data_IF_279437510555
#
_entry.id   IF_279437510555
#
_cell.length_a   1.000
_cell.length_b   1.000
_cell.length_c   1.000
_cell.angle_alpha   90.00
_cell.angle_beta   90.00
_cell.angle_gamma   90.00
#
_symmetry.space_group_name_H-M   'P 1'
#
loop_
_entity.id
_entity.type
_entity.pdbx_description
1 polymer ?
#
# COMPACT_ATOMS: atom_id res chain seq x y z
N UNK A 1 -27.70 7.53 -14.21
CA UNK A 1 -26.37 7.41 -13.88
C UNK A 1 -26.12 8.65 -14.57
N UNK A 2 -26.17 9.45 -14.23
CA UNK A 2 -26.07 10.89 -14.76
C UNK A 2 -24.37 11.15 -14.16
N UNK A 3 -23.40 11.05 -15.26
CA UNK A 3 -22.07 11.36 -14.06
C UNK A 3 -21.53 12.40 -15.41
N UNK A 4 -20.87 13.41 -14.90
CA UNK A 4 -20.48 14.48 -15.90
C UNK A 4 -19.98 14.28 -17.51
N UNK A 5 -20.63 14.85 -18.35
CA UNK A 5 -20.45 14.21 -19.82
C UNK A 5 -18.79 14.17 -19.87
N UNK A 6 -17.87 14.92 -19.44
CA UNK A 6 -16.60 14.71 -19.31
C UNK A 6 -15.92 13.21 -19.03
N UNK A 7 -16.44 12.64 -17.67
CA UNK A 7 -16.01 11.69 -16.98
C UNK A 7 -16.29 9.88 -18.43
N UNK A 8 -17.79 10.52 -19.22
CA UNK A 8 -18.08 9.62 -20.21
C UNK A 8 -17.07 9.41 -21.04
N UNK A 9 -16.65 10.46 -21.74
CA UNK A 9 -15.66 11.16 -22.80
C UNK A 9 -14.11 10.54 -22.44
N UNK A 10 -13.75 9.94 -21.24
CA UNK A 10 -12.29 9.38 -20.78
C UNK A 10 -12.52 8.08 -20.72
N UNK A 11 -13.82 7.76 -20.07
CA UNK A 11 -13.80 6.01 -20.64
C UNK A 11 -14.12 5.62 -21.85
N UNK A 12 -15.63 6.24 -22.61
CA UNK A 12 -15.48 6.10 -23.56
C UNK A 12 -14.14 5.89 -25.17
N UNK A 13 -13.13 7.01 -24.71
CA UNK A 13 -11.74 6.65 -25.25
C UNK A 13 -11.06 5.71 -24.67
N UNK A 14 -10.80 4.93 -23.34
CA UNK A 14 -10.17 3.95 -23.23
C UNK A 14 -11.08 2.57 -23.43
N UNK A 15 -12.47 2.58 -23.65
CA UNK A 15 -12.87 1.67 -24.00
C UNK A 15 -12.47 1.45 -25.55
N UNK A 16 -12.48 2.47 -25.73
CA UNK A 16 -12.47 2.49 -27.59
C UNK A 16 -11.07 2.02 -28.13
N UNK A 17 -9.62 2.59 -27.54
CA UNK A 17 -8.33 2.28 -27.39
C UNK A 17 -8.13 0.50 -26.90
N UNK A 18 -8.59 0.35 -25.86
CA UNK A 18 -8.13 -1.23 -25.20
C UNK A 18 -9.19 -2.15 -25.71
N UNK A 19 -10.64 -2.35 -26.28
CA UNK A 19 -11.93 -3.20 -26.82
C UNK A 19 -12.28 -2.50 -28.23
N UNK A 20 -11.70 -1.49 -28.89
CA UNK A 20 -11.95 -0.76 -30.01
C UNK A 20 -12.15 -1.99 -31.42
N UNK A 21 -10.79 -2.57 -31.18
CA UNK A 21 -10.50 -3.29 -32.79
C UNK A 21 -11.82 -4.57 -32.64
N UNK A 22 -12.35 -4.79 -31.32
CA UNK A 22 -13.48 -5.95 -31.06
C UNK A 22 -15.00 -4.95 -31.52
N UNK A 23 -15.15 -3.80 -31.38
CA UNK A 23 -16.27 -2.95 -32.36
C UNK A 23 -17.23 -2.85 -30.37
N UNK A 24 -16.38 -3.23 -29.44
CA UNK A 24 -17.11 -3.04 -28.28
C UNK A 24 -17.93 -1.40 -27.88
N UNK A 25 -17.10 -0.65 -28.08
CA UNK A 25 -17.37 0.39 -28.08
C UNK A 25 -18.40 0.80 -28.96
N UNK A 26 -18.97 0.53 -30.18
CA UNK A 26 -20.12 0.88 -31.09
C UNK A 26 -21.04 -0.13 -30.58
N UNK A 27 -21.48 -1.35 -29.67
CA UNK A 27 -22.03 -1.91 -28.99
C UNK A 27 -22.37 -1.12 -27.79
N UNK A 28 -21.51 -0.43 -26.84
CA UNK A 28 -22.27 1.06 -25.89
C UNK A 28 -22.73 1.89 -26.51
N UNK A 29 -22.63 2.37 -27.59
CA UNK A 29 -23.07 3.11 -28.74
C UNK A 29 -24.98 2.77 -29.55
N UNK A 30 -24.75 1.46 -29.19
CA UNK A 30 -26.01 1.02 -29.30
C UNK A 30 -25.72 0.68 -30.87
N UNK A 31 -25.28 1.25 -31.41
CA UNK A 31 -24.77 0.71 -33.13
C UNK A 31 -24.08 -1.11 -33.37
N UNK A 32 -24.72 -2.13 -33.72
CA UNK A 32 -24.94 -2.75 -33.51
C UNK A 32 -24.10 -3.60 -35.13
N UNK A 33 -24.97 -2.48 -35.92
CA UNK A 33 -24.41 -3.08 -36.97
C UNK A 33 -22.81 -2.87 -37.19
N UNK A 34 -22.26 -1.87 -36.82
CA UNK A 34 -20.89 -1.59 -36.85
C UNK A 34 -20.10 -1.99 -35.86
N UNK A 35 -20.73 -2.92 -34.55
CA UNK A 35 -19.78 -3.52 -33.96
C UNK A 35 -20.17 -4.53 -34.36
N UNK A 36 -21.08 -5.46 -35.07
CA UNK A 36 -20.44 -6.34 -35.59
C UNK A 36 -19.62 -6.46 -36.52
N UNK A 37 -19.90 -5.92 -37.69
CA UNK A 37 -18.59 -5.79 -38.60
C UNK A 37 -17.15 -5.65 -38.18
N UNK A 38 -17.25 -4.59 -37.01
CA UNK A 38 -15.83 -4.64 -36.29
C UNK A 38 -15.70 -5.94 -35.93
N UNK A 39 -16.29 -6.69 -35.43
CA UNK A 39 -15.83 -8.17 -34.42
C UNK A 39 -15.25 -9.04 -35.32
N UNK A 40 -16.09 -8.79 -36.44
CA UNK A 40 -15.76 -9.60 -37.46
C UNK A 40 -14.67 -9.21 -38.73
N UNK A 41 -14.08 -8.50 -38.86
CA UNK A 41 -13.41 -7.86 -39.24
C UNK A 41 -11.93 -7.20 -38.94
N UNK A 42 -11.49 -7.00 -36.95
CA UNK A 42 -11.19 -6.70 -36.28
C UNK A 42 -10.63 -5.60 -36.54
N UNK A 43 -12.08 -4.57 -36.78
CA UNK A 43 -11.79 -2.91 -36.56
C UNK A 43 -11.35 -2.15 -37.65
N UNK A 44 -12.14 -3.16 -38.78
CA UNK A 44 -11.97 -2.69 -40.42
C UNK A 44 -10.52 -2.84 -41.09
N UNK A 45 -9.93 -3.89 -40.71
CA UNK A 45 -8.30 -4.15 -40.37
C UNK A 45 -7.35 -2.97 -39.85
N UNK A 46 -8.13 -2.68 -38.54
CA UNK A 46 -7.09 -1.66 -37.49
C UNK A 46 -7.21 -0.52 -38.45
N UNK A 47 -7.38 -0.19 -39.52
CA UNK A 47 -7.27 1.43 -40.00
C UNK A 47 -8.81 1.90 -39.23
N UNK A 48 -9.70 1.27 -39.32
CA UNK A 48 -11.22 2.51 -39.07
C UNK A 48 -10.82 2.23 -37.83
N UNK A 49 -10.50 1.28 -36.59
CA UNK A 49 -10.15 1.39 -35.22
C UNK A 49 -9.46 2.51 -34.75
N UNK A 50 -8.58 3.22 -35.59
CA UNK A 50 -7.01 3.99 -35.45
C UNK A 50 -8.12 5.23 -35.84
N UNK A 51 -9.04 5.15 -36.80
CA UNK A 51 -9.95 6.79 -36.61
C UNK A 51 -10.95 7.06 -35.57
N UNK A 52 -11.27 5.85 -34.99
CA UNK A 52 -12.15 5.90 -34.06
C UNK A 52 -11.49 6.25 -32.80
N UNK A 53 -10.18 5.60 -32.52
CA UNK A 53 -8.78 6.46 -31.36
C UNK A 53 -8.92 7.33 -31.40
N UNK A 54 -7.69 8.15 -33.01
CA UNK A 54 -7.88 9.15 -33.07
C UNK A 54 -9.30 10.55 -32.59
N UNK A 55 -10.23 10.35 -33.67
CA UNK A 55 -11.50 10.79 -32.83
C UNK A 55 -12.14 10.51 -31.77
N UNK A 56 -11.95 10.02 -30.78
CA UNK A 56 -12.37 9.72 -29.36
C UNK A 56 -11.56 10.71 -28.80
N UNK A 57 -10.06 10.60 -29.08
CA UNK A 57 -9.23 11.74 -28.28
C UNK A 57 -9.06 12.68 -28.63
N UNK A 58 -9.70 13.40 -29.80
CA UNK A 58 -9.86 15.00 -30.39
C UNK A 58 -11.73 15.14 -29.24
N UNK A 59 -12.27 14.06 -29.60
CA UNK A 59 -13.63 14.85 -28.33
C UNK A 59 -13.63 14.72 -27.25
N UNK A 60 -12.46 14.15 -26.69
CA UNK A 60 -12.59 14.66 -25.45
C UNK A 60 -12.15 16.09 -25.07
N UNK A 61 -11.82 16.66 -26.16
CA UNK A 61 -11.51 18.30 -25.52
C UNK A 61 -12.09 19.34 -26.96
N UNK A 62 -13.47 18.46 -27.22
CA UNK A 62 -14.53 18.78 -28.16
C UNK A 62 -15.98 19.41 -27.14
N UNK A 63 -16.41 20.45 -26.44
CA UNK A 63 -17.34 20.83 -25.83
C UNK A 63 -18.65 20.48 -26.39
N UNK A 64 -18.40 21.03 -28.25
CA UNK A 64 -19.43 21.26 -28.53
C UNK A 64 -20.91 20.33 -29.32
N UNK A 65 -20.84 18.59 -28.90
CA UNK A 65 -21.47 17.45 -29.59
C UNK A 65 -22.69 16.81 -28.90
N UNK A 66 -22.66 17.06 -27.42
CA UNK A 66 -24.05 16.29 -26.81
C UNK A 66 -24.63 17.26 -26.00
N UNK A 67 -25.66 18.29 -26.57
CA UNK A 67 -26.79 18.82 -25.91
C UNK A 67 -27.81 18.18 -26.64
N UNK A 68 -28.76 17.10 -26.00
CA UNK A 68 -30.07 16.78 -25.89
C UNK A 68 -30.56 15.90 -24.70
N UNK A 69 -30.67 16.51 -23.74
CA UNK A 69 -31.47 16.08 -22.88
C UNK A 69 -33.09 15.51 -23.40
N UNK A 70 -32.92 14.32 -23.04
CA UNK A 70 -34.47 13.08 -23.46
C UNK A 70 -35.47 12.86 -21.69
N UNK A 71 -36.30 14.16 -21.91
CA UNK A 71 -37.67 14.61 -20.54
C UNK A 71 -38.09 12.83 -20.21
N UNK A 72 -37.68 12.34 -18.96
CA UNK A 72 -38.45 11.66 -18.54
C UNK A 72 -39.31 11.80 -17.65
N UNK A 73 -41.04 11.48 -17.29
CA UNK A 73 -41.99 12.36 -16.23
C UNK A 73 -41.69 11.62 -14.75
N UNK A 74 -42.15 12.00 -14.07
CA UNK A 74 -41.93 11.94 -12.17
C UNK A 74 -43.29 10.37 -12.08
N UNK A 75 -42.36 9.09 -10.94
CA UNK A 75 -42.88 8.34 -10.72
C UNK A 75 -42.84 8.61 -9.59
N UNK A 76 -43.93 8.44 -8.58
CA UNK A 76 -44.29 9.16 -7.10
C UNK A 76 -43.28 7.70 -6.51
N UNK A 77 -43.34 8.28 -5.15
CA UNK A 77 -42.61 7.39 -4.17
C UNK A 77 -43.77 6.57 -3.34
N UNK A 78 -43.61 5.51 -2.98
CA UNK A 78 -44.45 4.14 -2.24
C UNK A 78 -43.62 4.41 -0.50
N UNK A 79 -44.40 4.87 0.40
CA UNK A 79 -44.48 5.16 1.70
C UNK A 79 -44.21 3.64 2.42
N UNK A 80 -43.13 3.50 2.89
CA UNK A 80 -43.18 2.20 3.97
C UNK A 80 -42.45 3.18 5.38
N UNK A 81 -43.26 3.29 6.25
CA UNK A 81 -43.09 3.77 7.90
C UNK A 81 -42.45 2.97 8.70
N UNK A 82 -41.21 3.57 9.37
CA UNK A 82 -40.23 3.15 10.62
C UNK A 82 -40.38 3.91 11.82
N UNK A 83 -41.47 4.44 12.38
CA UNK A 83 -41.23 5.11 13.60
C UNK A 83 -40.17 5.11 14.09
N UNK A 84 -39.48 6.21 14.24
CA UNK A 84 -38.11 6.50 15.27
C UNK A 84 -38.75 7.56 16.33
N UNK A 85 -38.50 6.97 17.42
CA UNK A 85 -38.62 7.70 18.79
C UNK A 85 -37.28 8.23 19.26
N UNK A 86 -37.38 9.11 19.88
CA UNK A 86 -36.52 10.11 20.79
C UNK A 86 -35.39 11.34 20.07
N UNK A 87 -35.14 12.34 20.52
CA UNK A 87 -35.42 13.43 20.06
C UNK A 87 -34.61 14.16 19.53
N UNK A 88 -34.39 15.66 18.76
CA UNK A 88 -34.17 16.90 18.40
C UNK A 88 -33.13 17.22 20.13
N UNK A 89 -31.88 17.31 20.01
CA UNK A 89 -31.18 18.33 20.49
C UNK A 89 -30.41 19.06 20.08
N UNK A 90 -31.11 20.54 19.62
CA UNK A 90 -30.17 22.34 19.26
C UNK A 90 -28.68 21.89 18.75
N UNK A 91 -29.15 22.33 17.83
CA UNK A 91 -27.68 23.08 17.22
C UNK A 91 -27.60 24.40 17.72
N UNK A 92 -26.03 23.89 17.84
CA UNK A 92 -25.20 25.25 18.17
C UNK A 92 -24.17 25.19 17.07
N UNK A 93 -24.15 26.68 16.68
CA UNK A 93 -23.04 27.41 15.72
C UNK A 93 -21.50 26.78 15.78
N UNK A 94 -21.62 25.84 14.69
CA UNK A 94 -20.76 25.39 13.64
C UNK A 94 -19.90 26.72 12.67
N UNK A 95 -19.10 27.45 13.46
CA UNK A 95 -17.75 28.13 12.75
C UNK A 95 -17.13 27.49 11.52
N UNK A 96 -17.26 27.83 10.47
CA UNK A 96 -16.71 27.89 9.06
C UNK A 96 -15.44 26.02 9.36
N UNK A 97 -15.69 25.02 9.14
CA UNK A 97 -14.82 24.20 8.89
C UNK A 97 -14.08 24.37 7.21
N UNK A 98 -12.84 24.88 7.28
CA UNK A 98 -12.05 24.59 5.85
C UNK A 98 -11.88 23.19 5.84
N UNK A 99 -11.81 22.41 4.62
CA UNK A 99 -11.79 21.34 3.99
C UNK A 99 -10.37 20.36 4.65
N UNK A 100 -10.41 20.12 5.97
CA UNK A 100 -9.71 19.32 6.79
C UNK A 100 -9.03 17.76 5.65
N UNK A 101 -9.75 17.21 4.56
CA UNK A 101 -9.06 16.81 3.64
C UNK A 101 -7.64 16.78 2.84
N UNK A 102 -7.61 17.67 2.21
CA UNK A 102 -6.70 18.42 1.26
C UNK A 102 -5.44 19.48 2.49
N UNK A 103 -5.30 19.59 3.42
CA UNK A 103 -4.54 20.13 3.79
C UNK A 103 -3.55 19.13 4.72
N UNK A 104 -3.74 17.91 4.72
CA UNK A 104 -3.44 16.88 5.48
C UNK A 104 -2.54 15.78 4.60
N UNK A 105 -3.42 16.03 3.35
CA UNK A 105 -2.91 15.45 2.09
C UNK A 105 -1.07 16.08 1.78
N UNK A 106 -1.52 17.42 1.71
CA UNK A 106 -0.36 18.27 1.60
C UNK A 106 0.75 18.46 2.44
N UNK A 107 0.54 18.14 3.66
CA UNK A 107 1.38 18.10 4.80
C UNK A 107 2.33 17.05 4.65
N UNK A 108 1.92 15.34 4.36
CA UNK A 108 2.03 14.43 4.38
C UNK A 108 2.83 14.49 3.24
N UNK A 109 2.60 14.63 2.30
CA UNK A 109 3.12 14.88 0.74
C UNK A 109 5.07 15.96 1.19
N UNK A 110 4.51 16.63 1.89
CA UNK A 110 5.81 17.80 2.27
C UNK A 110 6.77 16.86 3.13
N UNK A 111 5.90 16.33 4.47
CA UNK A 111 6.56 15.59 5.68
C UNK A 111 7.91 14.34 4.51
N UNK A 112 6.74 13.13 3.98
CA UNK A 112 7.54 12.21 3.38
C UNK A 112 8.55 13.00 2.28
N UNK A 113 8.59 14.16 1.46
CA UNK A 113 9.60 14.30 0.38
C UNK A 113 10.34 15.24 1.05
N UNK A 114 10.52 15.97 2.04
CA UNK A 114 11.69 16.52 2.66
C UNK A 114 12.38 15.19 3.74
N UNK A 115 12.01 13.89 3.91
CA UNK A 115 12.89 12.94 4.71
C UNK A 115 13.19 12.16 4.11
N UNK A 116 12.97 12.05 2.61
CA UNK A 116 13.19 11.17 1.23
C UNK A 116 14.51 12.12 0.32
N UNK A 117 14.47 13.70 0.52
CA UNK A 117 15.39 14.12 -0.31
C UNK A 117 16.19 14.83 0.46
N UNK A 118 16.32 15.23 1.61
CA UNK A 118 17.00 15.30 2.44
C UNK A 118 18.79 15.13 2.43
N UNK A 119 19.55 16.12 2.10
CA UNK A 119 20.73 15.48 1.10
C UNK A 119 20.92 15.29 0.02
N UNK A 120 19.73 15.27 -1.09
CA UNK A 120 19.43 15.34 -2.19
C UNK A 120 19.51 16.70 -3.24
N UNK A 121 19.85 16.99 -4.12
CA UNK A 121 20.16 17.94 -5.06
C UNK A 121 18.54 17.97 -5.49
N UNK A 122 18.63 19.38 -6.27
CA UNK A 122 17.44 19.64 -7.21
C UNK A 122 17.97 18.87 -8.55
N UNK A 123 16.70 18.32 -9.27
CA UNK A 123 17.35 17.61 -10.06
C UNK A 123 15.88 17.92 -11.83
N UNK A 124 16.24 17.54 -12.18
CA UNK A 124 15.60 17.38 -13.43
C UNK A 124 14.10 16.91 -13.02
N UNK A 125 12.63 17.06 -13.85
CA UNK A 125 11.84 16.13 -13.35
C UNK A 125 11.88 14.48 -13.94
N UNK A 126 12.71 14.42 -15.16
CA UNK A 126 12.32 13.11 -15.07
C UNK A 126 13.69 12.60 -14.67
N UNK A 127 14.30 12.85 -13.84
CA UNK A 127 15.28 12.59 -12.47
C UNK A 127 14.96 12.06 -11.22
N UNK A 128 13.56 12.17 -11.41
CA UNK A 128 12.76 11.41 -10.02
C UNK A 128 11.75 10.70 -10.17
N UNK A 129 11.97 9.77 -9.02
CA UNK A 129 11.43 8.49 -9.38
C UNK A 129 9.71 8.68 -9.67
N UNK A 130 8.94 7.98 -10.15
CA UNK A 130 7.69 8.18 -10.82
C UNK A 130 6.89 7.71 -9.91
N UNK A 131 7.14 7.40 -8.43
CA UNK A 131 6.16 7.07 -7.43
C UNK A 131 5.40 8.78 -6.92
N UNK A 132 6.54 9.77 -7.05
CA UNK A 132 6.04 10.80 -6.45
C UNK A 132 5.19 11.37 -7.41
N UNK A 133 4.70 10.90 -8.57
CA UNK A 133 3.45 11.32 -9.49
C UNK A 133 2.53 10.67 -9.33
N UNK A 134 2.66 9.43 -9.29
CA UNK A 134 1.74 8.36 -9.07
C UNK A 134 0.75 8.12 -7.55
N UNK A 135 1.65 8.39 -6.09
CA UNK A 135 0.90 8.59 -4.81
C UNK A 135 1.34 9.45 -4.15
N UNK A 136 2.05 10.54 -4.60
CA UNK A 136 2.17 11.67 -3.89
C UNK A 136 1.28 13.06 -4.69
N UNK A 137 1.03 12.63 -6.20
CA UNK A 137 0.52 13.28 -7.12
C UNK A 137 1.80 14.56 -7.34
N UNK A 138 2.75 14.67 -7.06
CA UNK A 138 3.06 16.20 -7.65
C UNK A 138 4.00 15.82 -8.78
N UNK A 139 3.48 16.96 -9.97
CA UNK A 139 3.47 16.84 -10.63
C UNK A 139 4.84 17.18 -11.44
N UNK A 140 5.35 18.26 -10.94
CA UNK A 140 6.94 19.07 -10.73
C UNK A 140 7.31 19.06 -9.76
N UNK A 141 8.30 17.88 -9.16
CA UNK A 141 8.84 17.27 -8.58
C UNK A 141 10.49 18.19 -8.06
N UNK A 142 10.80 18.96 -9.29
CA UNK A 142 11.84 20.25 -8.99
C UNK A 142 11.23 21.19 -8.69
N UNK A 143 10.16 21.91 -9.13
CA UNK A 143 9.51 22.95 -8.34
C UNK A 143 9.11 22.76 -7.32
N UNK A 144 8.60 21.50 -7.13
CA UNK A 144 8.13 21.23 -5.76
C UNK A 144 9.13 21.17 -4.86
N UNK A 145 10.36 21.04 -5.42
CA UNK A 145 11.62 20.74 -4.43
C UNK A 145 12.29 22.32 -3.97
N UNK A 146 12.47 23.09 -5.50
CA UNK A 146 12.74 24.20 -5.10
C UNK A 146 11.53 25.22 -4.28
N UNK A 147 10.43 24.94 -4.41
CA UNK A 147 9.52 25.43 -3.31
C UNK A 147 9.55 25.11 -1.91
N UNK A 148 10.20 23.92 -1.52
CA UNK A 148 10.53 23.67 -0.25
C UNK A 148 11.71 24.36 0.29
N UNK A 149 12.31 24.92 -0.42
CA UNK A 149 13.84 25.85 -0.70
C UNK A 149 13.34 27.16 -0.19
N UNK A 150 12.35 27.82 -1.35
CA UNK A 150 11.56 29.22 -0.82
C UNK A 150 10.80 29.06 0.36
N UNK A 151 10.41 28.37 1.25
CA UNK A 151 9.82 28.36 2.31
C UNK A 151 10.22 27.71 3.69
N UNK A 152 11.54 27.93 3.41
CA UNK A 152 13.02 27.73 4.13
C UNK A 152 12.77 26.58 5.21
N UNK A 153 12.21 25.09 4.57
CA UNK A 153 12.59 23.65 4.98
C UNK A 153 13.80 23.25 4.50
N UNK A 154 14.64 23.86 3.63
CA UNK A 154 16.14 23.25 3.04
C UNK A 154 16.59 24.50 2.71
N UNK A 155 17.73 23.87 2.35
CA UNK A 155 18.75 25.40 2.35
C UNK A 155 20.12 24.40 1.65
N UNK A 156 21.03 25.00 1.26
CA UNK A 156 22.28 24.39 0.62
C UNK A 156 23.01 23.79 1.41
N UNK A 157 23.45 23.08 1.59
CA UNK A 157 24.08 22.29 2.41
C UNK A 157 25.90 22.64 2.25
N UNK A 158 26.18 22.23 3.39
CA UNK A 158 27.58 23.06 3.68
C UNK A 158 28.83 21.77 2.57
N UNK A 159 29.79 22.37 2.16
CA UNK A 159 30.79 22.03 1.42
C UNK A 159 30.98 20.53 1.62
N UNK A 160 31.32 20.66 3.38
CA UNK A 160 31.27 18.84 4.35
C UNK A 160 29.68 18.20 3.70
N UNK A 161 29.21 18.61 3.95
CA UNK A 161 27.82 17.64 3.81
C UNK A 161 27.95 17.14 2.19
N UNK A 162 28.00 17.94 1.57
CA UNK A 162 28.20 17.64 -0.19
C UNK A 162 28.94 16.62 -0.42
N UNK A 163 30.51 16.91 0.18
CA UNK A 163 31.45 15.76 0.37
C UNK A 163 31.05 14.97 0.22
N UNK A 164 30.46 14.59 1.66
CA UNK A 164 29.81 13.57 2.49
C UNK A 164 28.55 12.81 1.47
N UNK A 165 28.12 13.28 0.40
CA UNK A 165 27.42 12.65 -0.28
C UNK A 165 27.78 12.72 -1.66
N UNK A 166 29.31 12.98 -2.04
CA UNK A 166 29.47 12.73 -3.16
C UNK A 166 29.61 11.10 -3.64
N UNK A 167 29.67 10.48 -4.18
CA UNK A 167 30.69 9.03 -4.70
C UNK A 167 31.97 9.06 -4.45
N UNK A 168 32.29 8.14 -4.41
CA UNK A 168 34.19 7.91 -4.12
C UNK A 168 34.46 8.01 -4.91
N UNK A 169 34.34 7.83 -6.37
CA UNK A 169 34.46 7.65 -7.82
C UNK A 169 34.68 9.44 -7.79
N UNK A 170 33.68 9.93 -7.72
CA UNK A 170 33.79 11.82 -7.59
C UNK A 170 35.15 12.10 -6.94
N UNK A 171 34.86 11.98 -5.86
CA UNK A 171 36.21 12.28 -4.49
C UNK A 171 37.33 11.73 -4.99
N UNK A 172 37.72 10.64 -5.78
CA UNK A 172 38.84 10.41 -6.39
C UNK A 172 39.35 10.95 -7.92
N UNK A 173 38.35 11.45 -8.18
CA UNK A 173 38.64 12.17 -9.76
C UNK A 173 39.35 13.69 -9.26
N UNK A 174 38.50 14.06 -8.74
CA UNK A 174 38.81 15.65 -8.15
C UNK A 174 40.35 15.30 -7.51
N UNK A 175 40.71 14.60 -6.63
CA UNK A 175 42.35 14.13 -5.90
C UNK A 175 42.81 14.04 -6.97
N UNK A 176 43.03 13.00 -8.24
CA UNK A 176 43.55 12.82 -8.81
C UNK A 176 43.67 14.02 -9.97
N UNK A 177 42.91 15.15 -9.92
CA UNK A 177 43.14 16.40 -10.75
C UNK A 177 44.23 17.15 -10.34
N UNK A 178 44.07 16.79 -8.99
CA UNK A 178 45.15 17.41 -8.19
C UNK A 178 46.58 16.63 -7.54
N UNK A 179 46.76 15.72 -8.15
CA UNK A 179 47.77 14.80 -8.49
C UNK A 179 48.12 14.37 -6.34
N UNK A 180 46.99 13.93 -5.97
CA UNK A 180 46.84 14.05 -4.53
C UNK A 180 46.79 12.50 -4.37
N UNK A 181 47.23 11.46 -3.54
CA UNK A 181 46.64 9.81 -3.36
C UNK A 181 45.16 9.90 -3.32
N UNK A 182 44.98 9.30 -3.90
CA UNK A 182 43.32 8.23 -4.05
C UNK A 182 43.20 7.06 -3.34
N UNK A 183 43.89 6.42 -2.24
CA UNK A 183 44.11 5.65 -1.57
C UNK A 183 43.47 6.04 -0.18
N UNK A 184 42.60 5.21 0.83
CA UNK A 184 41.75 5.38 1.98
C UNK A 184 40.16 4.98 1.51
N UNK A 185 39.90 5.10 2.80
CA UNK A 185 38.54 5.22 3.03
C UNK A 185 37.97 6.72 2.63
N UNK A 186 36.52 6.64 2.42
CA UNK A 186 36.27 7.72 2.34
C UNK A 186 35.98 9.43 2.80
N UNK A 187 36.32 9.34 4.57
CA UNK A 187 36.50 10.09 5.20
C UNK A 187 37.98 10.76 5.13
N UNK A 188 39.02 9.24 4.79
CA UNK A 188 40.53 10.19 4.61
C UNK A 188 40.43 10.60 3.04
N UNK A 189 39.62 10.75 2.33
CA UNK A 189 39.69 11.01 1.21
C UNK A 189 39.10 12.68 1.31
N UNK A 190 37.89 12.49 2.20
CA UNK A 190 37.52 13.91 2.00
C UNK A 190 38.60 14.60 3.20
N UNK A 191 38.78 14.43 4.22
CA UNK A 191 40.01 15.04 4.91
C UNK A 191 40.96 15.60 3.89
N UNK A 192 41.66 14.63 3.26
CA UNK A 192 42.76 15.04 2.19
C UNK A 192 42.41 16.04 1.03
N UNK A 193 41.00 16.37 0.69
CA UNK A 193 40.63 17.37 -0.24
C UNK A 193 40.43 18.24 0.85
N UNK A 194 40.00 18.65 1.74
CA UNK A 194 39.71 19.83 2.67
C UNK A 194 41.54 20.32 3.13
N UNK A 195 42.23 19.87 3.22
CA UNK A 195 43.61 19.46 3.48
C UNK A 195 44.53 20.57 2.74
N UNK A 196 44.43 19.94 1.53
CA UNK A 196 45.29 20.13 0.39
C UNK A 196 44.75 20.99 -0.96
N UNK A 197 43.38 21.42 -0.79
CA UNK A 197 42.37 22.22 -2.24
C UNK A 197 42.13 23.31 -1.26
N UNK A 198 42.15 24.67 -2.00
CA UNK A 198 41.80 25.78 -1.17
C UNK A 198 39.82 25.49 -1.48
N UNK A 199 39.19 25.99 0.08
CA UNK A 199 38.02 26.21 0.00
C UNK A 199 36.95 26.81 -1.25
N UNK A 200 36.98 27.41 -1.72
CA UNK A 200 36.61 28.23 -3.01
C UNK A 200 36.56 27.93 -4.07
N UNK A 201 37.83 26.91 -3.68
CA UNK A 201 38.00 26.01 -5.39
C UNK A 201 37.02 25.05 -5.00
N UNK A 202 37.08 24.10 -4.04
CA UNK A 202 36.62 23.05 -3.59
C UNK A 202 34.74 23.49 -4.09
N UNK A 203 34.54 24.32 -3.61
CA UNK A 203 32.83 25.15 -3.69
C UNK A 203 32.69 24.93 -4.94
N UNK A 204 33.64 25.46 -6.17
CA UNK A 204 33.47 25.53 -7.30
C UNK A 204 33.23 24.18 -8.04
N UNK A 205 34.24 23.39 -7.95
CA UNK A 205 34.35 21.94 -8.44
C UNK A 205 32.81 21.11 -7.96
N UNK A 206 32.18 21.25 -6.95
CA UNK A 206 31.00 20.75 -6.53
C UNK A 206 29.83 21.21 -6.69
N UNK A 207 30.08 22.30 -7.06
CA UNK A 207 29.06 23.70 -7.38
C UNK A 207 27.58 23.01 -7.72
N UNK A 208 27.50 22.46 -8.95
CA UNK A 208 27.04 21.08 -9.85
C UNK A 208 26.22 20.34 -9.20
N UNK A 209 27.14 19.19 -7.81
CA UNK A 209 26.49 18.65 -7.42
C UNK A 209 26.17 19.11 -5.78
N UNK A 210 25.76 20.31 -5.21
CA UNK A 210 25.53 20.61 -4.16
C UNK A 210 24.05 19.74 -3.69
N UNK A 211 24.20 19.83 -2.20
CA UNK A 211 22.77 18.76 -2.06
C UNK A 211 21.94 20.10 -1.08
N UNK A 212 20.92 19.53 -1.30
CA UNK A 212 20.46 20.58 -0.04
C UNK A 212 19.57 19.60 1.41
N UNK A 213 19.96 20.52 2.44
CA UNK A 213 20.13 19.53 3.27
C UNK A 213 18.98 20.14 3.96
N UNK A 214 18.31 20.11 5.62
CA UNK A 214 17.19 20.38 6.33
C UNK A 214 17.51 21.27 7.04
N UNK A 215 17.19 22.59 6.76
CA UNK A 215 16.83 23.53 8.09
C UNK A 215 16.42 23.15 9.53
N UNK A 216 16.73 24.25 10.47
CA UNK A 216 15.97 23.53 11.41
C UNK A 216 14.29 23.36 11.65
N UNK A 217 13.74 24.45 10.84
CA UNK A 217 12.51 24.64 10.63
C UNK A 217 12.32 23.23 10.08
N UNK A 218 12.89 22.45 8.93
CA UNK A 218 12.20 21.12 8.49
C UNK A 218 12.93 20.28 9.41
N UNK A 219 13.87 19.90 10.07
CA UNK A 219 13.86 19.12 11.33
C UNK A 219 12.84 19.46 12.12
N UNK A 220 12.56 20.19 12.60
CA UNK A 220 11.01 21.23 13.96
C UNK A 220 9.90 20.31 12.93
N UNK A 221 9.77 20.04 11.37
CA UNK A 221 8.30 19.72 10.82
C UNK A 221 8.05 18.54 11.02
N UNK A 222 9.19 17.73 10.53
CA UNK A 222 9.65 16.41 10.49
C UNK A 222 9.28 15.66 12.13
N UNK A 223 10.00 16.03 13.09
CA UNK A 223 10.07 15.59 14.48
C UNK A 223 8.42 15.60 14.59
N UNK A 224 7.92 17.04 14.27
CA UNK A 224 6.20 17.35 14.82
C UNK A 224 5.34 15.84 14.41
N UNK A 225 5.76 15.66 13.38
CA UNK A 225 5.03 14.69 11.87
C UNK A 225 5.57 13.54 11.93
N UNK A 226 6.62 12.98 13.36
CA UNK A 226 6.72 11.67 13.16
C UNK A 226 5.65 10.47 12.62
N UNK A 227 5.16 10.85 13.17
CA UNK A 227 3.72 9.69 13.03
C UNK A 227 3.24 9.77 11.63
N UNK A 228 3.37 10.71 10.80
CA UNK A 228 3.05 10.47 9.76
C UNK A 228 4.19 10.08 8.12
N UNK A 229 5.86 9.64 9.27
CA UNK A 229 6.71 9.02 8.52
C UNK A 229 6.93 7.62 9.09
N UNK A 230 6.07 7.39 9.94
CA UNK A 230 6.07 6.18 10.46
C UNK A 230 4.51 5.13 9.67
N UNK A 231 3.80 6.10 9.44
CA UNK A 231 1.96 5.88 8.35
C UNK A 231 2.81 5.90 6.94
N UNK A 232 3.84 6.38 6.22
CA UNK A 232 4.29 5.97 4.92
C UNK A 232 5.13 4.97 5.06
N UNK A 233 5.92 4.49 6.05
CA UNK A 233 7.14 3.36 6.49
C UNK A 233 5.67 1.99 6.42
N UNK A 234 4.93 2.18 7.22
CA UNK A 234 4.19 1.19 7.80
C UNK A 234 2.48 1.05 7.29
N UNK A 235 1.58 1.81 7.26
CA UNK A 235 0.66 2.23 7.28
C UNK A 235 -0.46 1.39 5.81
N UNK A 236 0.60 1.57 4.52
CA UNK A 236 0.34 1.06 3.46
C UNK A 236 0.04 -0.42 3.54
N UNK A 237 1.34 -0.97 4.09
CA UNK A 237 1.78 -2.57 3.79
C UNK A 237 0.60 -3.36 4.66
N UNK A 238 0.25 -2.24 6.15
CA UNK A 238 -0.49 -3.02 6.71
C UNK A 238 -2.53 -2.46 6.62
N UNK A 239 -2.27 -2.14 4.95
CA UNK A 239 -3.42 -1.88 4.67
C UNK A 239 -4.49 -0.96 5.24
N UNK A 240 -3.51 0.27 5.96
CA UNK A 240 -4.60 1.17 6.73
C UNK A 240 -4.14 2.76 5.70
N UNK A 241 -5.44 2.90 5.23
CA UNK A 241 -5.82 4.08 4.56
C UNK A 241 -5.40 5.42 4.74
N UNK A 242 -4.56 6.33 4.54
CA UNK A 242 -4.10 7.83 5.03
C UNK A 242 -5.34 8.40 5.59
N UNK A 243 -6.52 8.23 5.33
CA UNK A 243 -7.88 8.88 5.76
C UNK A 243 -8.50 8.38 6.56
N UNK A 244 -8.08 6.76 6.73
CA UNK A 244 -9.12 5.63 7.64
C UNK A 244 -8.26 6.17 8.89
N UNK A 245 -6.54 6.16 8.84
CA UNK A 245 -5.82 7.02 9.91
C UNK A 245 -5.85 8.17 10.60
N UNK A 246 -6.27 9.16 9.29
CA UNK A 246 -6.21 10.56 10.24
C UNK A 246 -7.81 10.74 10.80
N UNK A 247 -8.37 9.73 10.42
CA UNK A 247 -10.37 9.97 11.12
C UNK A 247 -9.72 9.14 12.47
N UNK A 248 -8.87 8.25 12.89
CA UNK A 248 -9.12 7.66 14.11
C UNK A 248 -8.31 8.46 14.76
N UNK A 249 -6.99 8.68 14.18
CA UNK A 249 -6.37 9.92 15.45
C UNK A 249 -7.04 10.91 15.81
N UNK A 250 -7.91 11.78 14.59
CA UNK A 250 -9.02 12.88 15.27
C UNK A 250 -9.58 11.85 16.25
N UNK A 251 -10.41 11.33 16.34
CA UNK A 251 -11.59 10.14 17.45
C UNK A 251 -11.11 10.25 18.70
N UNK A 252 -9.63 9.92 18.62
CA UNK A 252 -8.87 9.82 19.91
C UNK A 252 -8.58 10.95 21.27
N UNK A 253 -9.59 10.49 22.35
CA UNK A 253 -9.08 11.73 23.12
C UNK A 253 -7.98 12.24 23.72
N UNK A 254 -6.46 11.42 23.38
CA UNK A 254 -5.67 11.73 23.59
C UNK A 254 -4.77 11.81 22.79
N UNK A 255 -3.32 12.25 22.55
CA UNK A 255 -2.12 12.06 21.64
C UNK A 255 -1.43 11.00 21.67
N UNK A 256 -1.90 9.61 20.64
CA UNK A 256 -2.07 8.90 20.67
C UNK A 256 -0.05 8.88 19.62
N UNK A 257 0.67 7.73 19.47
CA UNK A 257 1.59 7.77 18.27
C UNK A 257 1.06 6.83 17.23
N UNK A 258 1.77 6.85 16.32
CA UNK A 258 1.42 5.53 14.80
C UNK A 258 0.69 4.61 15.12
N UNK A 259 1.36 3.98 16.34
CA UNK A 259 1.39 2.52 16.52
C UNK A 259 0.06 1.97 17.07
N UNK A 260 -0.27 3.12 18.28
CA UNK A 260 -1.08 3.45 19.50
C UNK A 260 -2.90 3.27 18.10
N UNK A 261 -2.82 4.36 16.96
CA UNK A 261 -4.01 4.78 16.33
C UNK A 261 -3.88 3.10 15.22
N UNK A 262 -2.82 2.87 14.63
CA UNK A 262 -2.26 1.63 13.89
C UNK A 262 -3.40 0.47 14.40
N UNK A 263 -2.98 0.10 15.84
CA UNK A 263 -3.26 -1.18 16.97
C UNK A 263 -5.06 -0.32 16.90
N UNK A 264 -5.53 0.38 17.05
CA UNK A 264 -7.08 0.94 17.14
C UNK A 264 -7.64 0.63 16.09
N UNK A 265 -7.46 0.75 14.84
CA UNK A 265 -7.66 0.34 13.25
C UNK A 265 -7.90 -1.24 13.16
N UNK A 266 -6.23 -1.98 13.31
CA UNK A 266 -6.39 -3.17 13.36
C UNK A 266 -7.11 -4.16 14.06
N UNK A 267 -7.43 -3.87 15.38
CA UNK A 267 -7.93 -4.35 16.53
C UNK A 267 -9.80 -4.26 16.29
N UNK A 268 -10.01 -3.42 15.53
CA UNK A 268 -11.44 -3.26 15.33
C UNK A 268 -11.87 -4.25 14.13
N UNK A 269 -11.13 -4.05 13.42
CA UNK A 269 -10.58 -5.28 11.60
C UNK A 269 -11.03 -6.04 12.12
N UNK A 270 -9.75 -6.95 12.96
CA UNK A 270 -9.83 -7.76 13.78
C UNK A 270 -11.35 -8.62 14.02
N UNK A 271 -11.96 -7.59 14.72
CA UNK A 271 -13.03 -8.52 15.39
C UNK A 271 -14.07 -8.14 14.12
N UNK A 272 -14.30 -7.02 13.41
CA UNK A 272 -15.18 -7.22 12.63
C UNK A 272 -15.03 -8.08 11.41
N UNK A 273 -13.88 -8.34 11.13
CA UNK A 273 -13.44 -9.60 10.07
C UNK A 273 -13.82 -11.24 10.52
N UNK A 274 -13.44 -11.18 11.74
CA UNK A 274 -13.77 -12.60 12.50
C UNK A 274 -15.77 -12.47 12.26
N UNK A 275 -16.30 -11.32 13.53
CA UNK A 275 -17.77 -11.87 13.36
C UNK A 275 -18.37 -12.35 11.88
N UNK A 276 -17.85 -11.23 10.62
CA UNK A 276 -18.26 -11.32 9.39
C UNK A 276 -17.96 -12.56 8.95
N UNK A 277 -17.26 -13.91 9.10
CA UNK A 277 -16.20 -14.62 8.90
C UNK A 277 -15.27 -14.67 7.64
N UNK A 278 -15.04 -13.12 7.42
CA UNK A 278 -13.90 -13.18 6.32
C UNK A 278 -12.42 -13.72 6.89
N UNK A 279 -12.26 -14.75 6.83
CA UNK A 279 -11.51 -15.67 7.62
C UNK A 279 -9.79 -15.05 6.69
N UNK A 280 -9.83 -14.86 5.52
CA UNK A 280 -8.39 -14.60 4.99
C UNK A 280 -7.88 -13.41 5.72
N UNK A 281 -8.97 -12.12 5.28
CA UNK A 281 -8.75 -10.61 6.21
C UNK A 281 -8.61 -10.91 7.60
N UNK A 282 -8.98 -11.85 8.32
CA UNK A 282 -8.32 -11.67 9.24
C UNK A 282 -7.31 -12.36 9.21
N UNK A 283 -6.91 -12.98 9.11
CA UNK A 283 -5.22 -13.65 9.47
C UNK A 283 -4.48 -12.83 8.45
N UNK A 284 -5.21 -11.94 7.44
CA UNK A 284 -3.80 -10.55 7.14
C UNK A 284 -3.97 -9.63 7.98
N UNK A 285 -4.89 -9.30 8.83
CA UNK A 285 -5.12 -8.26 9.71
C UNK A 285 -4.46 -8.89 11.51
N UNK A 286 -4.54 -9.99 11.52
CA UNK A 286 -3.57 -10.29 12.82
C UNK A 286 -2.00 -11.08 12.27
N UNK A 287 -1.52 -11.20 11.05
CA UNK A 287 -0.77 -10.74 10.67
C UNK A 287 0.20 -8.96 10.79
N UNK A 288 -0.87 -8.25 10.13
CA UNK A 288 -0.23 -6.91 10.41
C UNK A 288 0.04 -6.26 11.96
N UNK A 289 -1.20 -7.20 12.99
CA UNK A 289 -0.39 -6.61 14.32
C UNK A 289 0.23 -7.39 14.90
N UNK A 290 1.09 -8.52 14.28
CA UNK A 290 2.17 -9.44 14.52
C UNK A 290 3.47 -8.43 14.22
N UNK A 291 3.22 -7.99 12.95
CA UNK A 291 4.40 -7.26 12.53
C UNK A 291 4.23 -5.90 13.18
N UNK A 292 3.55 -5.12 13.84
CA UNK A 292 3.50 -3.83 14.59
C UNK A 292 4.17 -3.98 16.15
N UNK A 293 3.63 -5.28 16.77
CA UNK A 293 3.92 -5.62 17.91
C UNK A 293 5.61 -6.16 18.12
N UNK A 294 6.23 -6.72 16.56
CA UNK A 294 7.63 -6.77 16.21
C UNK A 294 8.41 -5.46 16.19
N UNK A 295 8.13 -4.88 15.64
CA UNK A 295 8.77 -3.60 15.52
C UNK A 295 8.78 -2.72 17.02
N UNK A 296 7.55 -3.22 17.89
CA UNK A 296 7.76 -2.20 19.16
C UNK A 296 8.58 -2.98 20.54
N UNK A 297 9.32 -4.29 19.34
CA UNK A 297 9.83 -5.32 20.44
C UNK A 297 8.74 -6.03 21.60
N UNK A 298 7.37 -6.50 21.10
CA UNK A 298 6.83 -6.83 22.22
C UNK A 298 6.61 -8.86 21.12
N UNK A 299 8.25 -9.07 21.32
CA UNK A 299 8.19 -10.31 20.89
C UNK A 299 6.99 -11.47 20.58
N UNK A 300 6.88 -11.55 22.35
CA UNK A 300 5.95 -12.51 23.07
C UNK A 300 4.54 -12.56 22.68
N UNK A 301 4.05 -11.30 22.00
CA UNK A 301 3.19 -11.27 21.43
C UNK A 301 2.66 -11.13 20.39
N UNK A 302 3.84 -10.36 19.68
CA UNK A 302 4.29 -10.96 17.94
C UNK A 302 4.10 -12.49 17.48
N UNK A 303 4.63 -13.49 18.57
CA UNK A 303 4.39 -14.72 18.38
C UNK A 303 3.11 -15.11 18.61
N UNK A 304 2.46 -14.76 19.15
CA UNK A 304 1.16 -15.09 19.78
C UNK A 304 0.21 -14.98 18.91
N UNK A 305 0.35 -13.57 17.82
CA UNK A 305 0.06 -13.23 16.80
C UNK A 305 0.35 -14.43 15.08
N UNK A 306 1.40 -14.57 15.68
CA UNK A 306 2.01 -15.41 14.17
C UNK A 306 1.34 -16.72 14.58
N UNK A 307 1.50 -17.69 15.63
CA UNK A 307 0.72 -19.11 16.32
C UNK A 307 -0.78 -18.52 15.32
N UNK A 308 -1.55 -17.84 15.88
CA UNK A 308 -2.51 -17.59 15.24
C UNK A 308 -2.99 -17.47 13.75
N UNK A 309 -2.22 -16.99 13.40
CA UNK A 309 -1.94 -17.00 11.51
C UNK A 309 -2.01 -18.27 10.98
N UNK A 310 -0.34 -18.53 11.19
CA UNK A 310 -0.06 -20.25 10.94
C UNK A 310 -1.46 -21.32 11.23
N UNK A 311 -2.09 -20.89 12.30
CA UNK A 311 -3.61 -21.62 12.97
C UNK A 311 -4.87 -21.88 12.00
N UNK A 312 -4.65 -20.49 11.44
CA UNK A 312 -5.71 -19.89 10.45
C UNK A 312 -5.25 -20.47 9.32
N UNK A 313 -3.98 -20.67 8.56
CA UNK A 313 -3.39 -20.97 7.46
C UNK A 313 -3.33 -22.44 7.39
N UNK A 314 -3.84 -23.24 8.25
CA UNK A 314 -3.48 -24.62 8.28
C UNK A 314 -5.03 -25.62 8.98
N UNK A 315 -5.62 -24.85 9.02
CA UNK A 315 -7.14 -24.81 9.62
C UNK A 315 -8.00 -25.23 8.80
N UNK A 316 -7.75 -24.84 7.84
CA UNK A 316 -8.56 -25.30 6.42
C UNK A 316 -9.89 -24.42 6.22
N UNK A 317 -10.27 -23.34 7.30
CA UNK A 317 -11.16 -22.47 6.98
C UNK A 317 -11.64 -21.54 6.27
N UNK A 318 -10.62 -21.44 5.11
CA UNK A 318 -10.54 -20.66 4.00
C UNK A 318 -11.14 -21.45 2.81
N UNK A 319 -11.52 -22.93 3.01
CA UNK A 319 -12.28 -23.26 2.31
C UNK A 319 -14.02 -22.72 2.43
N UNK A 320 -14.16 -22.33 3.35
CA UNK A 320 -15.79 -22.02 3.87
C UNK A 320 -15.91 -20.31 2.57
N UNK A 321 -14.97 -19.71 2.03
CA UNK A 321 -15.02 -19.11 0.88
C UNK A 321 -15.64 -19.49 -0.34
N UNK A 322 -15.70 -20.93 -0.17
CA UNK A 322 -16.38 -21.52 -1.42
C UNK A 322 -17.43 -22.00 -0.95
N UNK A 323 -18.58 -22.01 -1.80
CA UNK A 323 -19.62 -22.81 -1.43
C UNK A 323 -19.09 -24.25 -1.69
N UNK A 324 -20.23 -25.45 -1.27
CA UNK A 324 -20.10 -26.69 -0.72
C UNK A 324 -20.35 -27.46 -1.84
N UNK A 325 -21.35 -26.74 -2.64
CA UNK A 325 -21.93 -27.60 -3.79
C UNK A 325 -20.55 -27.38 -5.41
N UNK A 326 -20.01 -26.00 -5.08
CA UNK A 326 -19.09 -26.02 -5.68
C UNK A 326 -17.83 -26.10 -5.69
N UNK A 327 -17.72 -26.95 -4.34
CA UNK A 327 -16.78 -27.51 -3.73
C UNK A 327 -16.70 -29.18 -4.31
N UNK A 328 -18.43 -29.87 -4.15
CA UNK A 328 -18.23 -31.07 -4.58
C UNK A 328 -17.92 -30.97 -6.57
N UNK A 329 -18.63 -30.43 -7.13
CA UNK A 329 -18.18 -30.42 -8.61
C UNK A 329 -17.42 -30.28 -9.25
N UNK A 330 -16.20 -30.70 -8.18
CA UNK A 330 -14.83 -30.53 -8.95
C UNK A 330 -14.16 -31.49 -9.17
N UNK A 331 -13.59 -32.26 -10.16
CA UNK A 331 -12.58 -33.40 -10.33
C UNK A 331 -11.23 -33.41 -9.34
N UNK A 332 -11.17 -34.63 -9.59
CA UNK A 332 -9.76 -34.43 -8.42
C UNK A 332 -8.60 -33.71 -8.36
N UNK A 333 -8.38 -33.20 -9.69
CA UNK A 333 -6.87 -32.53 -9.95
C UNK A 333 -7.24 -30.72 -9.60
N UNK A 334 -8.50 -30.30 -9.66
CA UNK A 334 -9.16 -29.24 -9.21
C UNK A 334 -9.14 -28.75 -7.96
N UNK A 335 -9.42 -30.17 -6.95
CA UNK A 335 -9.51 -29.94 -5.44
C UNK A 335 -8.19 -30.02 -5.32
N UNK A 336 -7.07 -30.87 -5.29
CA UNK A 336 -5.70 -30.70 -5.01
C UNK A 336 -5.51 -29.51 -5.39
N UNK A 337 -5.85 -28.71 -6.76
CA UNK A 337 -4.95 -27.06 -6.32
C UNK A 337 -6.20 -25.97 -5.26
N UNK A 338 -7.22 -26.78 -4.87
CA UNK A 338 -8.01 -25.82 -4.07
C UNK A 338 -7.54 -26.31 -2.77
N UNK A 339 -6.85 -27.14 -2.40
CA UNK A 339 -6.15 -27.67 -1.06
C UNK A 339 -4.93 -26.70 -0.77
N UNK A 340 -3.87 -26.30 -1.96
CA UNK A 340 -3.11 -25.78 -1.73
C UNK A 340 -3.17 -24.33 -1.19
N UNK A 341 -4.40 -23.52 -1.58
CA UNK A 341 -5.18 -22.60 -1.30
C UNK A 341 -5.71 -22.71 0.21
N UNK A 342 -6.16 -23.65 0.54
CA UNK A 342 -7.12 -23.95 1.55
C UNK A 342 -6.13 -24.10 2.68
N UNK A 343 -5.19 -24.83 2.15
CA UNK A 343 -3.77 -25.28 3.32
C UNK A 343 -2.94 -24.57 2.94
N UNK A 344 -2.30 -23.52 3.74
CA UNK A 344 -1.18 -22.90 3.30
C UNK A 344 0.32 -22.79 4.33
N UNK A 345 1.18 -22.65 3.71
CA UNK A 345 2.62 -23.59 4.88
C UNK A 345 3.21 -22.29 4.56
N UNK A 346 3.00 -20.80 4.42
CA UNK A 346 3.64 -19.27 4.24
C UNK A 346 5.47 -19.40 4.86
N UNK A 347 6.27 -19.13 4.08
CA UNK A 347 7.79 -19.33 4.60
C UNK A 347 8.28 -18.31 5.25
N UNK A 348 7.85 -17.08 4.96
CA UNK A 348 8.13 -15.97 5.48
C UNK A 348 7.35 -15.88 6.91
N UNK A 349 6.09 -16.74 7.35
CA UNK A 349 5.39 -16.71 8.67
C UNK A 349 6.29 -17.84 9.58
N UNK A 350 6.56 -19.35 8.96
CA UNK A 350 7.19 -19.94 9.66
C UNK A 350 8.78 -19.42 9.91
N UNK A 351 9.52 -19.15 9.24
CA UNK A 351 10.76 -18.35 9.61
C UNK A 351 10.29 -17.33 10.21
N UNK A 352 9.71 -16.05 10.89
CA UNK A 352 9.28 -15.20 11.87
C UNK A 352 8.61 -15.99 13.43
N UNK A 353 7.99 -17.37 13.28
CA UNK A 353 7.64 -18.05 14.44
C UNK A 353 9.01 -18.79 14.51
N UNK A 354 9.97 -19.09 14.43
CA UNK A 354 11.16 -19.62 14.27
C UNK A 354 12.46 -18.52 15.13
N UNK A 355 12.39 -17.59 14.23
CA UNK A 355 12.90 -16.44 15.00
C UNK A 355 12.59 -15.84 15.98
N UNK A 356 10.88 -16.03 16.59
CA UNK A 356 10.84 -15.36 18.00
C UNK A 356 10.34 -16.75 18.72
N UNK A 357 11.00 -18.11 18.35
CA UNK A 357 10.66 -19.50 19.19
C UNK A 357 11.24 -19.19 20.67
N UNK A 358 12.32 -18.68 21.16
CA UNK A 358 12.78 -18.37 22.12
C UNK A 358 11.58 -17.93 23.19
N UNK A 359 10.71 -16.85 23.05
CA UNK A 359 9.81 -16.26 23.87
C UNK A 359 8.77 -17.05 23.97
N UNK A 360 8.70 -18.72 23.46
CA UNK A 360 7.28 -19.30 23.26
C UNK A 360 6.89 -19.86 24.56
N UNK A 361 5.90 -19.61 25.23
CA UNK A 361 5.33 -20.05 26.68
C UNK A 361 4.42 -21.40 26.17
N UNK A 362 4.27 -22.17 27.10
CA UNK A 362 3.57 -23.51 27.42
C UNK A 362 1.95 -22.54 27.58
N UNK A 363 1.03 -22.65 26.91
CA UNK A 363 -0.56 -22.19 26.81
C UNK A 363 -0.39 -21.46 25.59
N UNK A 364 0.22 -21.21 25.38
CA UNK A 364 -0.05 -20.01 24.03
C UNK A 364 -0.59 -20.46 22.78
N UNK A 365 0.06 -22.33 22.42
CA UNK A 365 -1.45 -22.93 21.28
C UNK A 365 -2.80 -22.73 22.21
N UNK A 366 -2.93 -23.17 23.27
CA UNK A 366 -4.00 -23.48 23.98
C UNK A 366 -4.90 -21.88 23.75
N UNK A 367 -4.22 -21.07 24.20
CA UNK A 367 -4.62 -19.85 24.07
C UNK A 367 -5.27 -19.30 22.48
N UNK A 368 -4.12 -19.70 21.78
CA UNK A 368 -4.87 -19.67 20.72
C UNK A 368 -6.04 -20.67 19.75
N UNK A 369 -6.51 -21.47 20.64
CA UNK A 369 -7.45 -22.03 20.25
C UNK A 369 -8.37 -21.83 20.67
N UNK A 370 -8.30 -21.12 22.32
CA UNK A 370 -9.66 -20.45 22.76
C UNK A 370 -9.63 -19.12 22.51
N UNK A 371 -9.14 -18.75 21.69
CA UNK A 371 -9.18 -17.56 21.06
C UNK A 371 -9.74 -16.77 19.87
N UNK A 372 -9.37 -18.41 18.70
CA UNK A 372 -10.21 -18.39 17.80
C UNK A 372 -10.53 -19.35 17.79
N UNK A 373 -12.13 -19.83 17.70
CA UNK A 373 -13.26 -20.80 18.12
C UNK A 373 -13.73 -21.11 16.11
N UNK A 374 -13.40 -21.94 15.22
CA UNK A 374 -12.86 -22.23 13.86
C UNK A 374 -14.37 -22.84 13.94
N UNK A 375 -15.68 -22.66 12.76
CA UNK A 375 -16.74 -22.97 12.38
C UNK A 375 -16.52 -24.52 11.94
N UNK A 376 -15.34 -24.54 11.22
CA UNK A 376 -14.37 -25.77 10.63
C UNK A 376 -13.11 -25.37 10.38
N UNK A 377 -12.56 -26.52 11.32
CA UNK A 377 -10.83 -27.24 11.42
C UNK A 377 -10.46 -28.46 11.08
N UNK A 378 -9.66 -28.62 10.61
CA UNK A 378 -9.25 -29.92 10.11
C UNK A 378 -7.32 -30.24 10.78
N UNK A 379 -6.96 -28.65 11.14
CA UNK A 379 -5.98 -28.95 12.37
C UNK A 379 -6.39 -29.24 14.09
N UNK A 380 -6.75 -30.02 14.17
CA UNK A 380 -6.81 -30.67 15.61
C UNK A 380 -5.55 -29.74 16.86
N UNK A 381 -6.22 -29.34 17.61
CA UNK A 381 -4.80 -29.01 18.60
C UNK A 381 -3.34 -29.44 18.91
N UNK A 382 -3.53 -31.24 19.06
CA UNK A 382 -2.55 -32.01 18.91
C UNK A 382 -1.52 -32.01 17.88
N UNK A 383 -2.43 -31.83 16.63
CA UNK A 383 -2.01 -31.89 15.31
C UNK A 383 -1.14 -30.67 15.16
N UNK A 384 -1.34 -29.56 15.61
CA UNK A 384 -0.90 -27.71 15.38
C UNK A 384 0.36 -28.41 16.56
N UNK A 385 0.24 -28.81 17.87
CA UNK A 385 1.22 -28.72 18.86
C UNK A 385 2.67 -29.70 17.91
N UNK A 386 2.19 -30.55 17.50
CA UNK A 386 3.39 -31.50 16.91
C UNK A 386 4.03 -30.68 15.69
N UNK A 387 3.00 -29.76 14.97
CA UNK A 387 3.94 -28.91 14.04
C UNK A 387 4.70 -27.85 14.61
N UNK A 388 4.43 -27.17 15.94
CA UNK A 388 5.02 -26.54 16.27
C UNK A 388 6.15 -27.01 17.01
N UNK A 389 6.20 -28.41 17.33
CA UNK A 389 7.19 -29.08 18.06
C UNK A 389 8.12 -29.48 16.85
N UNK A 390 7.71 -29.87 15.53
CA UNK A 390 8.68 -29.89 14.77
C UNK A 390 9.77 -29.00 14.47
N UNK A 391 8.84 -27.49 13.83
CA UNK A 391 9.63 -26.21 13.67
C UNK A 391 10.13 -26.09 14.71
N UNK A 392 10.71 -26.47 16.18
CA UNK A 392 11.47 -25.55 16.92
C UNK A 392 12.40 -26.89 17.41
N UNK A 393 12.45 -28.22 16.94
CA UNK A 393 13.38 -29.22 17.72
C UNK A 393 13.51 -30.17 16.51
N UNK A 394 13.33 -30.05 15.43
CA UNK A 394 13.88 -31.15 14.46
C UNK A 394 14.76 -29.55 13.55
N UNK A 395 15.82 -31.05 12.45
CA UNK A 395 16.65 -29.97 11.73
C UNK A 395 15.82 -28.99 10.71
N UNK A 396 14.72 -30.29 10.17
CA UNK A 396 13.63 -29.77 8.96
C UNK A 396 12.21 -30.00 9.13
N UNK A 397 11.26 -28.71 8.54
CA UNK A 397 10.01 -29.26 8.96
C UNK A 397 9.60 -29.60 7.86
N UNK A 398 8.77 -30.62 8.05
CA UNK A 398 7.94 -31.73 6.87
C UNK A 398 6.65 -30.57 6.55
N UNK A 399 6.77 -30.01 5.41
CA UNK A 399 5.55 -29.41 4.98
C UNK A 399 4.39 -30.18 4.44
N UNK A 400 5.14 -30.99 3.36
CA UNK A 400 4.29 -32.17 2.84
C UNK A 400 3.66 -33.37 3.72
N UNK A 401 4.46 -33.58 4.49
CA UNK A 401 3.53 -34.16 5.70
C UNK A 401 2.16 -33.90 6.27
N UNK A 402 2.67 -32.64 6.81
CA UNK A 402 1.95 -32.27 7.34
C UNK A 402 0.17 -31.91 6.11
N UNK A 403 0.82 -30.81 5.18
CA UNK A 403 0.06 -30.79 3.66
C UNK A 403 -1.11 -31.88 3.54
N UNK A 404 -0.50 -33.09 3.42
CA UNK A 404 -1.28 -34.42 2.78
C UNK A 404 -1.74 -34.88 4.32
N UNK A 405 -1.59 -34.90 5.50
CA UNK A 405 -2.35 -35.06 6.64
C UNK A 405 -3.76 -34.36 6.54
N UNK A 406 -3.75 -33.27 6.35
CA UNK A 406 -4.59 -31.82 6.02
C UNK A 406 -5.49 -31.92 5.02
N UNK A 407 -5.05 -32.22 3.98
CA UNK A 407 -5.89 -32.93 2.20
C UNK A 407 -6.28 -34.11 2.86
N UNK A 408 -5.98 -34.91 3.42
CA UNK A 408 -6.74 -36.33 3.41
C UNK A 408 -7.71 -36.44 4.50
N UNK A 409 -7.91 -35.03 5.35
CA UNK A 409 -8.76 -34.83 6.59
C UNK A 409 -10.12 -34.33 5.33
N UNK A 410 -9.59 -33.13 5.05
CA UNK A 410 -10.53 -32.27 4.25
C UNK A 410 -11.50 -33.34 3.14
N UNK A 411 -10.69 -33.70 2.14
CA UNK A 411 -11.09 -34.83 0.80
C UNK A 411 -12.34 -35.69 1.48
N UNK A 412 -11.67 -36.63 2.78
CA UNK A 412 -12.96 -37.32 3.45
C UNK A 412 -14.37 -36.57 3.97
N UNK A 413 -14.66 -35.13 3.96
CA UNK A 413 -15.44 -34.60 4.63
C UNK A 413 -16.22 -33.86 3.65
N UNK A 414 -15.97 -33.93 2.37
CA UNK A 414 -16.58 -33.54 1.03
C UNK A 414 -17.27 -34.63 0.52
#
# INVERSE_FOLDING_TARGET
MDLSIKENRILMFFITLFTGSFGVHWFIQKNYKRGIFYLFTFGGFFVCWLYDICKSFFDIFDDKKFIKPKVVPPTQPIQHNIVNTIPNKTVSNYNEQKPIKQDYINLYRKVVFLRNYNGSPIRDNDKYPRYLFYDFKITNPSIFHKKLVTQGFLEPGSIDDTLKKLRIVDLKEILHSYKLPVSGNKDNLISRLKDNVPEETLKFLINDKSILVLTEKGKKLLKENQDLIDYHSYGLRWQIQLDEYIKVKKSLPFKGSFFDVAWGILDKRKLDNYYDKEFEALASTIYCMSELLGKEKKYKQSLQFLLAVFYLDTSGVFSLTYDREFIKSRDNEELEKMCNIIFTFAPGIIEQIIHYQKYFEPGMIDEVYAFYPLPLNYCSKKLFESMIKELYFNDFFDEEKYFNILKDKFLKSI
#
